data_IF_782595133579
#
_entry.id   IF_782595133579
#
_cell.length_a   1.000
_cell.length_b   1.000
_cell.length_c   1.000
_cell.angle_alpha   90.00
_cell.angle_beta   90.00
_cell.angle_gamma   90.00
#
_symmetry.space_group_name_H-M   'P 1'
#
loop_
_entity.id
_entity.type
_entity.pdbx_description
1 polymer ?
#
# COMPACT_ATOMS: atom_id res chain seq x y z
N UNK A 1 28.43 0.70 -22.15
CA UNK A 1 28.61 0.76 -21.14
C UNK A 1 27.75 -0.70 -19.93
N UNK A 2 28.55 -2.21 -20.35
CA UNK A 2 27.75 -3.54 -19.79
C UNK A 2 27.71 -3.64 -18.13
N UNK A 3 26.34 -3.00 -18.11
CA UNK A 3 25.84 -3.33 -16.65
C UNK A 3 26.03 -4.77 -16.50
N UNK A 4 27.05 -4.94 -15.78
CA UNK A 4 27.55 -6.48 -15.20
C UNK A 4 26.46 -7.17 -15.01
N UNK A 5 25.90 -8.36 -15.49
CA UNK A 5 24.70 -9.02 -15.35
C UNK A 5 24.69 -9.67 -13.61
N UNK A 6 24.63 -9.09 -12.30
CA UNK A 6 24.78 -9.33 -11.15
C UNK A 6 23.39 -9.94 -11.13
N UNK A 7 23.90 -11.31 -10.89
CA UNK A 7 22.26 -12.34 -10.85
C UNK A 7 21.67 -11.55 -9.31
N UNK A 8 20.07 -11.48 -9.42
CA UNK A 8 18.98 -11.21 -8.84
C UNK A 8 18.12 -11.11 -9.70
N UNK A 9 17.03 -11.05 -8.68
CA UNK A 9 15.77 -10.63 -9.09
C UNK A 9 15.22 -9.14 -9.12
N UNK A 10 13.63 -8.49 -9.56
CA UNK A 10 13.47 -7.58 -9.47
C UNK A 10 12.25 -7.59 -8.32
N UNK A 11 11.50 -6.90 -7.44
CA UNK A 11 10.91 -7.10 -6.88
C UNK A 11 9.58 -5.86 -7.04
N UNK A 12 8.71 -5.82 -7.38
CA UNK A 12 7.66 -4.55 -7.39
C UNK A 12 6.33 -5.29 -6.56
N UNK A 13 5.39 -4.37 -6.01
CA UNK A 13 4.53 -4.22 -5.15
C UNK A 13 3.55 -3.07 -4.54
N UNK A 14 2.57 -2.99 -4.21
CA UNK A 14 2.09 -1.33 -3.77
C UNK A 14 2.38 -1.03 -2.72
N UNK A 15 2.70 0.40 -3.00
CA UNK A 15 3.94 1.23 -2.02
C UNK A 15 2.57 1.49 -0.32
N UNK A 16 2.75 0.68 0.17
CA UNK A 16 2.88 0.98 1.48
C UNK A 16 3.97 0.71 2.42
N UNK A 17 3.71 1.92 3.83
CA UNK A 17 5.21 2.18 4.39
C UNK A 17 5.00 0.68 5.07
N UNK A 18 4.39 0.41 5.63
CA UNK A 18 4.71 -1.16 6.54
C UNK A 18 5.52 -2.56 5.63
N UNK A 19 4.82 -2.60 4.62
CA UNK A 19 5.32 -3.49 3.78
C UNK A 19 6.47 -3.25 3.28
N UNK A 20 6.91 -1.90 2.85
CA UNK A 20 8.07 -1.38 2.34
C UNK A 20 9.14 -1.62 3.97
N UNK A 21 8.85 -1.24 4.91
CA UNK A 21 9.79 -1.60 5.91
C UNK A 21 10.10 -3.00 6.40
N UNK A 22 9.19 -3.69 6.00
CA UNK A 22 9.16 -5.17 6.05
C UNK A 22 10.72 -5.83 5.45
N UNK A 23 9.81 -5.38 3.87
CA UNK A 23 10.85 -6.09 2.66
C UNK A 23 12.29 -5.69 2.91
N UNK A 24 12.39 -4.19 3.16
CA UNK A 24 13.87 -3.82 3.78
C UNK A 24 14.15 -4.63 5.25
N UNK A 25 13.62 -4.95 6.38
CA UNK A 25 14.00 -5.97 7.08
C UNK A 25 14.15 -7.42 6.72
N UNK A 26 13.78 -8.17 5.88
CA UNK A 26 13.94 -9.59 4.97
C UNK A 26 14.81 -9.08 3.65
N UNK A 27 15.26 -8.04 3.05
CA UNK A 27 16.01 -8.19 2.04
C UNK A 27 17.21 -6.68 2.26
N UNK A 28 18.38 -6.66 3.05
CA UNK A 28 18.51 -5.04 3.74
C UNK A 28 19.51 -4.89 2.40
N UNK A 29 19.92 -5.64 1.36
CA UNK A 29 20.70 -5.69 0.60
C UNK A 29 19.76 -4.86 -0.65
N UNK A 30 18.63 -5.26 -0.66
CA UNK A 30 17.73 -4.61 -1.96
C UNK A 30 18.37 -3.28 -2.30
N UNK A 31 18.26 -2.84 -3.43
CA UNK A 31 17.88 -1.25 -3.83
C UNK A 31 17.21 -1.04 -4.77
N UNK A 32 16.41 0.22 -4.69
CA UNK A 32 15.41 1.04 -5.24
C UNK A 32 15.86 1.23 -7.00
N UNK A 33 15.49 1.01 -7.60
CA UNK A 33 15.75 1.21 -9.18
C UNK A 33 14.42 2.22 -9.51
N UNK A 34 14.82 3.35 -9.57
CA UNK A 34 13.71 4.32 -10.06
C UNK A 34 13.65 4.26 -11.84
N UNK A 35 14.33 3.84 -12.06
CA UNK A 35 14.34 3.59 -13.77
C UNK A 35 13.26 2.26 -14.35
N UNK A 36 13.14 1.41 -13.12
CA UNK A 36 12.40 0.30 -13.72
C UNK A 36 11.18 0.05 -12.35
N UNK A 37 11.26 1.06 -11.13
CA UNK A 37 10.18 1.70 -10.37
C UNK A 37 9.81 0.47 -9.55
N UNK A 38 11.24 -0.51 -9.51
CA UNK A 38 11.20 -1.73 -8.57
C UNK A 38 12.63 -1.87 -7.81
N UNK A 39 12.29 -2.59 -7.06
CA UNK A 39 12.75 -2.91 -5.69
C UNK A 39 14.13 -4.25 -6.52
N UNK A 40 15.32 -3.95 -6.67
CA UNK A 40 16.48 -5.00 -7.21
C UNK A 40 17.01 -5.54 -5.77
N UNK A 41 16.90 -6.94 -5.55
CA UNK A 41 17.62 -7.95 -4.79
C UNK A 41 18.44 -8.68 -5.19
N UNK A 42 19.86 -8.49 -4.71
CA UNK A 42 20.70 -8.93 -4.80
C UNK A 42 20.87 -10.67 -4.91
N UNK A 43 21.20 -11.55 -5.81
CA UNK A 43 21.62 -12.60 -4.89
C UNK A 43 21.00 -13.94 -6.01
N UNK A 44 22.18 -15.35 -6.45
CA UNK A 44 21.34 -16.10 -7.44
C UNK A 44 19.94 -16.65 -7.04
N UNK A 45 19.51 -16.59 -5.91
CA UNK A 45 18.32 -17.29 -4.61
C UNK A 45 17.24 -16.18 -5.23
N UNK A 46 17.62 -15.07 -5.44
CA UNK A 46 16.49 -13.68 -5.39
C UNK A 46 15.05 -13.63 -5.37
N UNK A 47 14.98 -14.01 -6.48
CA UNK A 47 13.65 -14.84 -7.20
C UNK A 47 12.81 -15.75 -6.50
N UNK A 48 12.92 -16.59 -6.19
CA UNK A 48 12.92 -17.66 -5.08
C UNK A 48 12.25 -17.16 -3.48
N UNK A 49 13.28 -16.22 -3.62
CA UNK A 49 13.00 -15.46 -1.90
C UNK A 49 12.24 -14.25 -2.07
N UNK A 50 12.33 -13.60 -2.89
CA UNK A 50 11.13 -12.52 -3.41
C UNK A 50 9.51 -13.09 -3.48
N UNK A 51 9.53 -14.14 -4.46
CA UNK A 51 8.39 -14.81 -4.86
C UNK A 51 7.81 -15.18 -3.17
N UNK A 52 8.51 -16.01 -2.84
CA UNK A 52 7.88 -16.47 -1.21
C UNK A 52 7.66 -15.52 -0.44
N UNK A 53 8.20 -14.35 -0.45
CA UNK A 53 8.20 -13.03 0.22
C UNK A 53 7.00 -12.65 0.39
N UNK A 54 7.07 -12.34 -1.30
CA UNK A 54 5.27 -12.00 -2.00
C UNK A 54 4.24 -12.61 -1.39
N UNK A 55 4.23 -13.87 -1.64
CA UNK A 55 3.21 -15.06 -1.29
C UNK A 55 2.51 -14.76 0.22
N UNK A 56 3.49 -14.32 1.17
CA UNK A 56 3.48 -14.40 2.60
C UNK A 56 2.89 -12.76 2.97
N UNK A 57 3.36 -12.15 2.38
CA UNK A 57 3.17 -10.45 2.11
C UNK A 57 1.12 -10.62 1.85
N UNK A 58 1.15 -11.59 0.81
CA UNK A 58 -0.60 -11.89 0.19
C UNK A 58 -1.68 -12.43 1.23
N UNK A 59 -1.22 -13.55 1.77
CA UNK A 59 -1.72 -13.29 2.70
C UNK A 59 -1.71 -13.37 4.37
N UNK A 60 -0.87 -12.03 4.48
CA UNK A 60 -1.49 -11.00 5.86
C UNK A 60 -2.14 -10.04 5.15
N UNK A 61 -2.48 -9.47 3.72
CA UNK A 61 -3.09 -9.05 3.57
C UNK A 61 -4.68 -9.54 3.13
N UNK A 62 -4.63 -10.49 3.23
CA UNK A 62 -6.20 -11.34 3.06
C UNK A 62 -6.84 -11.39 4.39
N UNK A 63 -5.64 -11.88 5.49
CA UNK A 63 -6.36 -11.48 6.63
C UNK A 63 -6.90 -10.17 7.45
N UNK A 64 -6.37 -9.12 6.51
CA UNK A 64 -6.96 -8.14 7.12
C UNK A 64 -7.79 -7.09 5.99
N UNK A 65 -7.97 -7.91 5.17
CA UNK A 65 -9.41 -7.84 3.85
C UNK A 65 -10.92 -8.05 4.66
N UNK A 66 -11.35 -9.12 5.55
CA UNK A 66 -12.21 -9.24 6.03
C UNK A 66 -12.59 -8.23 6.58
N UNK A 67 -11.22 -7.43 8.03
CA UNK A 67 -12.01 -6.74 8.65
C UNK A 67 -12.24 -5.48 8.73
N UNK A 68 -12.17 -4.54 7.01
CA UNK A 68 -12.70 -3.91 6.86
C UNK A 68 -13.62 -3.52 5.85
N UNK A 69 -14.10 -4.89 5.73
CA UNK A 69 -15.77 -4.97 5.57
C UNK A 69 -16.60 -4.41 6.51
N UNK A 70 -16.43 -4.96 8.16
CA UNK A 70 -17.22 -4.84 9.33
C UNK A 70 -17.74 -3.19 9.52
N UNK A 71 -16.70 -2.12 9.92
CA UNK A 71 -16.85 -1.10 9.91
C UNK A 71 -18.07 -0.12 8.88
N UNK A 72 -17.45 -0.57 7.83
CA UNK A 72 -17.80 -0.05 6.62
C UNK A 72 -19.54 0.60 7.06
N UNK A 73 -20.28 -0.01 7.52
CA UNK A 73 -21.58 -0.75 7.57
C UNK A 73 -21.61 0.25 8.92
N UNK A 74 -21.19 0.50 10.11
CA UNK A 74 -21.30 1.01 11.16
C UNK A 74 -20.59 2.62 11.55
N UNK A 75 -21.52 3.07 10.35
CA UNK A 75 -20.91 4.67 10.11
C UNK A 75 -21.75 5.69 11.17
N UNK A 76 -20.74 6.15 12.39
CA UNK A 76 -21.97 6.97 12.74
C UNK A 76 -21.68 8.25 12.72
N UNK A 77 -23.14 9.04 12.12
CA UNK A 77 -22.74 10.35 11.51
C UNK A 77 -22.47 11.53 12.02
N UNK A 78 -21.87 12.37 10.95
CA UNK A 78 -21.19 13.20 11.63
C UNK A 78 -22.23 14.32 11.87
N UNK A 79 -22.48 14.86 13.57
CA UNK A 79 -23.29 15.49 13.75
C UNK A 79 -22.56 17.01 13.69
N UNK A 80 -23.30 17.96 12.58
CA UNK A 80 -22.47 19.33 12.85
C UNK A 80 -23.75 20.24 12.23
N UNK A 81 -23.75 21.43 13.45
CA UNK A 81 -24.77 22.52 13.57
C UNK A 81 -25.05 22.64 11.66
N UNK A 82 -23.94 22.54 10.28
CA UNK A 82 -23.99 23.06 8.96
C UNK A 82 -24.06 22.14 8.27
N UNK A 83 -24.62 21.03 8.78
CA UNK A 83 -24.92 19.62 8.02
C UNK A 83 -26.84 19.51 7.91
N UNK A 84 -27.04 19.35 6.84
CA UNK A 84 -28.34 19.42 6.97
C UNK A 84 -28.62 17.88 6.37
N UNK A 85 -29.69 17.25 6.71
CA UNK A 85 -30.39 15.57 5.71
C UNK A 85 -30.98 15.75 4.87
N UNK A 86 -30.71 16.01 3.46
CA UNK A 86 -31.36 16.33 2.29
C UNK A 86 -31.17 15.40 1.36
N UNK A 87 -31.54 15.09 0.31
CA UNK A 87 -31.89 14.19 -0.56
C UNK A 87 -30.28 14.60 -1.71
N UNK A 88 -29.59 14.79 -1.28
CA UNK A 88 -28.02 15.58 -1.83
C UNK A 88 -27.16 16.47 -0.73
N UNK A 89 -25.77 16.46 -0.68
CA UNK A 89 -24.97 16.77 0.16
C UNK A 89 -24.90 18.35 0.47
N UNK A 90 -26.09 19.31 1.35
CA UNK A 90 -26.39 20.40 1.49
C UNK A 90 -25.23 20.95 2.89
N UNK A 91 -24.03 21.73 2.33
CA UNK A 91 -23.20 22.70 3.24
C UNK A 91 -23.85 24.02 3.58
N UNK A 92 -24.33 24.38 4.96
CA UNK A 92 -24.73 25.88 5.30
C UNK A 92 -23.54 26.06 6.50
N UNK A 93 -22.78 26.89 5.30
CA UNK A 93 -21.93 27.86 6.51
C UNK A 93 -22.14 29.00 6.40
N UNK A 94 -22.08 30.46 7.56
CA UNK A 94 -22.75 30.97 7.96
C UNK A 94 -21.83 32.33 6.61
N UNK A 95 -20.80 31.75 5.66
CA UNK A 95 -20.32 32.74 4.72
C UNK A 95 -20.68 32.50 3.44
N UNK A 96 -21.41 31.57 3.20
CA UNK A 96 -22.08 31.17 2.23
C UNK A 96 -22.74 32.22 1.55
N UNK A 97 -21.99 33.41 1.17
CA UNK A 97 -23.21 34.36 0.23
C UNK A 97 -23.61 34.15 -0.80
N UNK A 98 -25.01 34.36 -0.90
CA UNK A 98 -26.12 34.36 -1.75
C UNK A 98 -25.18 34.96 -3.16
#
# INVERSE_FOLDING_TARGET
MQKQDTPGALANFPYDRMTVERFRQAFPRARWSDERRSWFVPGKTAARRVDRWLAREAELLAIHADSKGRDAFAFDPISSPYLEIADDLLIRTPYSKT
#
